data_IF_913025137100
#
_entry.id   IF_913025137100
#
_cell.length_a   1.000
_cell.length_b   1.000
_cell.length_c   1.000
_cell.angle_alpha   90.00
_cell.angle_beta   90.00
_cell.angle_gamma   90.00
#
_symmetry.space_group_name_H-M   'P 1'
#
loop_
_entity.id
_entity.type
_entity.pdbx_description
1 polymer ?
#
# COMPACT_ATOMS: atom_id res chain seq x y z
N UNK A 1 8.06 -8.39 5.66
CA UNK A 1 9.57 -8.83 5.42
C UNK A 1 10.23 -9.59 6.75
N UNK A 2 11.41 -8.65 7.45
CA UNK A 2 12.18 -9.08 8.51
C UNK A 2 11.47 -10.08 9.46
N UNK A 3 10.24 -9.83 10.25
CA UNK A 3 9.41 -10.91 10.71
C UNK A 3 9.07 -12.35 10.17
N UNK A 4 8.73 -11.70 8.69
CA UNK A 4 8.71 -13.59 8.14
C UNK A 4 9.77 -13.77 7.83
N UNK A 5 10.66 -13.72 7.20
CA UNK A 5 11.74 -13.80 7.47
C UNK A 5 12.82 -14.67 8.66
N UNK A 6 12.41 -13.68 9.65
CA UNK A 6 12.48 -14.96 10.99
C UNK A 6 12.01 -16.41 11.70
N UNK A 7 10.72 -15.96 10.72
CA UNK A 7 9.26 -17.06 11.10
C UNK A 7 9.89 -18.33 9.86
N UNK A 8 10.87 -18.06 9.25
CA UNK A 8 11.24 -19.43 8.34
C UNK A 8 10.87 -18.55 7.04
N UNK A 9 9.77 -18.41 6.66
CA UNK A 9 9.42 -17.83 5.75
C UNK A 9 10.37 -17.04 4.71
N UNK A 10 10.60 -17.76 3.41
CA UNK A 10 11.49 -16.91 2.27
C UNK A 10 10.64 -15.45 1.90
N UNK A 11 11.28 -14.64 1.85
CA UNK A 11 10.95 -13.64 1.68
C UNK A 11 12.13 -13.27 0.41
N UNK A 12 11.36 -12.40 -0.45
CA UNK A 12 12.36 -11.38 -1.19
C UNK A 12 11.03 -10.36 -1.41
N UNK A 13 11.90 -8.65 -2.16
CA UNK A 13 11.06 -7.75 -2.25
C UNK A 13 11.37 -7.08 -3.48
N UNK A 14 10.71 -6.09 -3.72
CA UNK A 14 10.94 -5.08 -4.49
C UNK A 14 10.88 -3.60 -3.95
N UNK A 15 11.80 -2.38 -3.96
CA UNK A 15 12.14 -1.61 -3.25
C UNK A 15 12.47 -0.55 -4.53
N UNK A 16 11.78 0.62 -4.37
CA UNK A 16 11.99 1.77 -5.41
C UNK A 16 12.80 2.72 -4.66
N UNK A 17 12.84 3.22 -3.55
CA UNK A 17 13.73 4.03 -2.67
C UNK A 17 15.57 3.50 -2.58
N UNK A 18 16.67 3.75 -2.82
CA UNK A 18 17.46 3.61 -2.64
C UNK A 18 17.85 3.68 -0.79
N UNK A 19 17.25 4.92 -0.43
CA UNK A 19 17.44 5.42 0.96
C UNK A 19 16.57 4.44 1.79
N UNK A 20 15.82 3.76 1.22
CA UNK A 20 15.19 2.82 2.63
C UNK A 20 15.47 1.02 2.14
N UNK A 21 16.08 1.22 1.24
CA UNK A 21 16.85 -0.30 1.00
C UNK A 21 17.55 -0.02 1.77
N UNK A 22 19.05 0.83 1.91
CA UNK A 22 20.13 1.00 2.89
C UNK A 22 19.71 1.38 4.39
N UNK A 23 18.26 1.71 4.61
CA UNK A 23 17.75 1.20 6.05
C UNK A 23 17.29 -0.20 6.49
N UNK A 24 16.90 -1.10 4.85
CA UNK A 24 16.81 -2.47 6.07
C UNK A 24 18.15 -2.71 5.56
N UNK A 25 19.17 -2.47 4.96
CA UNK A 25 20.02 -3.62 5.23
C UNK A 25 20.72 -3.23 6.48
N UNK A 26 20.72 -2.47 7.76
CA UNK A 26 21.13 -2.05 8.81
C UNK A 26 20.37 -2.94 9.71
N UNK A 27 19.57 -3.79 9.49
CA UNK A 27 18.53 -4.98 10.08
C UNK A 27 18.60 -6.45 9.30
N UNK A 28 19.16 -6.34 8.39
CA UNK A 28 19.15 -7.83 7.76
C UNK A 28 19.87 -7.49 6.24
N UNK A 29 20.72 -8.88 6.37
CA UNK A 29 21.50 -8.83 5.54
C UNK A 29 20.65 -9.44 3.63
N UNK A 30 21.53 -9.01 2.52
CA UNK A 30 20.81 -9.41 1.00
C UNK A 30 20.99 -10.94 1.16
N UNK A 31 21.74 -11.77 1.53
CA UNK A 31 21.22 -13.41 1.27
C UNK A 31 20.16 -13.66 2.41
N UNK A 32 20.03 -13.16 3.44
CA UNK A 32 18.81 -13.52 3.96
C UNK A 32 17.20 -13.20 3.61
N UNK A 33 17.52 -11.95 3.03
CA UNK A 33 16.37 -11.16 2.30
C UNK A 33 16.96 -10.19 0.99
N UNK A 34 16.64 -10.73 -0.07
CA UNK A 34 17.28 -11.24 -1.32
C UNK A 34 15.71 -9.36 -1.78
N UNK A 35 16.71 -8.47 -2.17
CA UNK A 35 15.59 -6.98 -2.88
C UNK A 35 16.25 -6.82 -3.81
N UNK A 36 15.41 -6.52 -4.64
CA UNK A 36 15.96 -5.75 -6.35
C UNK A 36 15.29 -4.75 -5.90
N UNK A 37 16.06 -3.17 -6.74
CA UNK A 37 16.06 -2.10 -6.65
C UNK A 37 15.05 -1.88 -8.07
N UNK A 38 13.96 -1.51 -7.80
CA UNK A 38 12.96 -1.88 -8.64
C UNK A 38 11.52 -1.16 -8.56
N UNK A 39 10.22 -0.91 -9.18
CA UNK A 39 9.61 -0.37 -9.06
C UNK A 39 8.21 -1.61 -9.60
N UNK A 40 7.12 -1.84 -7.92
CA UNK A 40 6.48 -2.92 -8.12
C UNK A 40 5.71 -3.00 -9.11
N UNK A 41 5.11 -1.94 -10.19
CA UNK A 41 4.29 -2.08 -11.49
C UNK A 41 5.01 -2.92 -12.33
N UNK A 42 6.10 -2.67 -12.37
CA UNK A 42 7.10 -3.57 -13.40
C UNK A 42 8.18 -4.44 -13.14
N UNK A 43 9.03 -3.89 -12.19
CA UNK A 43 10.04 -4.97 -11.06
C UNK A 43 9.74 -6.15 -11.40
N UNK A 44 10.89 -7.16 -11.51
CA UNK A 44 11.14 -8.72 -10.93
C UNK A 44 11.93 -8.82 -9.85
N UNK A 45 11.26 -9.77 -9.15
CA UNK A 45 12.18 -10.50 -7.95
C UNK A 45 12.29 -11.53 -7.60
N UNK A 46 13.07 -11.85 -7.90
CA UNK A 46 13.69 -13.62 -7.51
C UNK A 46 12.89 -14.11 -8.70
N UNK A 47 11.99 -15.53 -8.47
CA UNK A 47 11.60 -16.04 -9.87
C UNK A 47 10.40 -15.79 -10.28
N UNK A 48 9.61 -15.98 -11.47
CA UNK A 48 8.79 -15.30 -11.82
C UNK A 48 7.68 -16.85 -11.70
N UNK A 49 6.34 -16.70 -11.00
CA UNK A 49 5.13 -17.60 -11.07
C UNK A 49 5.89 -18.64 -9.76
N UNK A 50 6.81 -18.60 -9.33
CA UNK A 50 6.93 -19.51 -7.83
C UNK A 50 6.75 -19.18 -6.80
N UNK A 51 6.28 -17.51 -6.30
CA UNK A 51 5.69 -17.12 -5.01
C UNK A 51 3.72 -17.68 -4.77
N UNK A 52 3.80 -18.19 -3.61
CA UNK A 52 2.61 -18.42 -2.83
C UNK A 52 1.84 -17.09 -2.28
N UNK A 53 2.35 -16.30 -2.21
CA UNK A 53 1.87 -14.88 -1.71
C UNK A 53 3.04 -13.35 -2.50
N UNK A 54 2.42 -12.74 -2.79
CA UNK A 54 2.65 -11.37 -2.94
C UNK A 54 1.77 -10.67 -1.98
N UNK A 55 2.36 -9.96 -1.27
CA UNK A 55 1.57 -8.66 -0.63
C UNK A 55 2.05 -7.01 -0.36
N UNK A 56 1.19 -6.03 -0.74
CA UNK A 56 1.63 -4.30 -0.38
C UNK A 56 0.92 -4.26 0.71
N UNK A 57 1.80 -3.92 1.97
CA UNK A 57 1.00 -3.41 3.01
C UNK A 57 1.16 -1.63 3.69
N UNK A 58 0.27 -1.15 4.36
CA UNK A 58 0.44 0.01 4.52
C UNK A 58 0.49 1.28 3.56
N UNK A 59 -0.73 0.60 2.69
CA UNK A 59 -0.90 1.81 1.94
C UNK A 59 -0.04 1.49 0.63
N UNK A 60 0.79 1.24 0.38
CA UNK A 60 2.07 1.10 -0.88
C UNK A 60 1.29 0.79 -1.84
N UNK A 61 0.28 0.11 -2.50
CA UNK A 61 -0.25 0.64 -4.19
C UNK A 61 -0.25 2.07 -4.62
N UNK A 62 -1.13 2.73 -3.35
CA UNK A 62 -1.15 4.09 -3.68
C UNK A 62 -0.16 4.91 -4.03
N UNK A 63 0.77 4.91 -3.49
CA UNK A 63 2.40 5.41 -4.12
C UNK A 63 2.16 5.84 -5.78
N UNK A 64 1.39 4.18 -6.47
CA UNK A 64 1.39 4.03 -7.89
C UNK A 64 0.08 5.70 -8.03
N UNK A 65 0.49 6.83 -8.98
CA UNK A 65 -0.34 8.01 -9.00
C UNK A 65 -1.28 7.52 -10.46
N UNK A 66 -1.35 6.36 -10.90
CA UNK A 66 -2.57 6.10 -12.38
C UNK A 66 -3.15 5.34 -11.70
N UNK A 67 -4.24 5.11 -12.29
CA UNK A 67 -4.85 3.69 -11.93
C UNK A 67 -4.26 2.37 -13.24
N UNK A 68 -3.58 3.22 -14.27
CA UNK A 68 -3.30 2.12 -15.36
C UNK A 68 -1.78 1.62 -14.49
N UNK A 69 -1.14 2.45 -13.81
CA UNK A 69 0.21 2.24 -12.75
C UNK A 69 -0.27 0.46 -12.20
N UNK A 70 -1.47 1.31 -11.50
CA UNK A 70 -2.04 -0.04 -10.30
C UNK A 70 -2.73 -0.85 -10.79
N UNK A 71 -3.36 -0.99 -12.03
CA UNK A 71 -3.82 -2.13 -12.76
C UNK A 71 -2.38 -3.07 -13.20
N UNK A 72 -1.03 -2.15 -13.61
CA UNK A 72 0.22 -2.92 -14.33
C UNK A 72 0.39 -3.70 -12.78
N UNK A 73 0.58 -2.74 -11.88
CA UNK A 73 1.10 -3.66 -10.32
C UNK A 73 0.32 -5.18 -9.94
N UNK A 74 -1.03 -4.95 -10.41
CA UNK A 74 -1.74 -6.06 -10.16
C UNK A 74 -1.27 -7.32 -10.93
N UNK A 75 -1.09 -7.07 -12.48
CA UNK A 75 -0.74 -7.90 -13.14
C UNK A 75 0.70 -8.35 -13.18
N UNK A 76 1.49 -7.52 -12.40
CA UNK A 76 2.80 -7.94 -12.11
C UNK A 76 3.28 -8.95 -10.83
N UNK A 77 1.57 -8.82 -9.90
CA UNK A 77 1.54 -9.49 -8.66
C UNK A 77 0.98 -10.95 -9.49
N UNK A 78 0.14 -11.08 -10.22
CA UNK A 78 0.23 -12.71 -11.05
C UNK A 78 0.90 -12.35 -11.35
N UNK A 79 2.01 -12.39 -12.56
CA UNK A 79 2.92 -12.60 -12.93
C UNK A 79 4.11 -13.42 -12.25
N UNK A 80 4.43 -12.69 -11.08
CA UNK A 80 5.08 -13.61 -9.77
C UNK A 80 4.34 -14.93 -9.04
N UNK A 81 2.98 -14.73 -9.26
CA UNK A 81 2.50 -15.89 -8.44
C UNK A 81 2.39 -17.52 -9.57
N UNK A 82 2.41 -18.17 -8.32
CA UNK A 82 2.07 -19.32 -8.87
C UNK A 82 0.68 -19.79 -9.15
N UNK A 83 -0.12 -20.48 -9.49
CA UNK A 83 -1.47 -21.10 -9.54
C UNK A 83 -2.14 -21.22 -8.31
N UNK A 84 -3.26 -20.40 -8.25
CA UNK A 84 -3.91 -20.60 -6.94
C UNK A 84 -2.76 -19.94 -5.67
N UNK A 85 -2.02 -18.91 -6.29
CA UNK A 85 -1.44 -17.76 -5.14
C UNK A 85 -2.23 -16.53 -5.02
N UNK A 86 -1.90 -16.07 -3.58
CA UNK A 86 -2.65 -14.59 -2.95
C UNK A 86 -1.89 -13.62 -3.33
N UNK A 87 -2.63 -12.72 -3.53
CA UNK A 87 -2.10 -11.51 -3.30
C UNK A 87 -3.14 -10.62 -2.37
N UNK A 88 -2.61 -10.02 -1.09
CA UNK A 88 -2.87 -9.10 -0.39
C UNK A 88 -2.70 -7.95 -0.91
N UNK A 89 -3.33 -6.45 -0.41
CA UNK A 89 -3.50 -5.89 -0.15
C UNK A 89 -3.93 -4.89 1.43
N UNK A 90 -3.11 -4.12 2.21
CA UNK A 90 -3.66 -3.22 3.27
C UNK A 90 -3.84 -2.07 2.40
N UNK A 91 -4.87 -1.13 2.43
CA UNK A 91 -4.85 0.07 1.91
C UNK A 91 -6.16 0.61 3.15
N UNK A 92 -6.02 2.04 3.61
CA UNK A 92 -6.60 2.95 4.06
C UNK A 92 -8.38 3.03 3.23
N UNK A 93 -9.49 3.20 3.87
CA UNK A 93 -10.52 3.80 3.05
C UNK A 93 -10.76 5.36 2.93
N UNK A 94 -10.97 6.03 1.62
CA UNK A 94 -10.92 7.35 1.47
C UNK A 94 -12.10 8.09 2.47
N UNK A 95 -11.51 9.01 3.32
CA UNK A 95 -12.15 9.99 4.09
C UNK A 95 -12.98 10.95 3.18
N UNK A 96 -13.80 11.14 2.26
CA UNK A 96 -14.24 11.75 1.91
C UNK A 96 -15.75 12.50 2.17
N UNK A 97 -16.47 11.28 3.05
CA UNK A 97 -17.40 11.86 3.91
C UNK A 97 -17.03 13.44 4.80
N UNK A 98 -16.01 13.54 5.15
CA UNK A 98 -15.59 14.22 6.08
C UNK A 98 -15.26 15.93 5.21
N UNK A 99 -15.12 15.57 4.46
CA UNK A 99 -15.17 17.07 3.62
C UNK A 99 -16.26 17.95 3.33
N UNK A 100 -16.15 18.82 4.11
CA UNK A 100 -17.18 20.04 4.14
C UNK A 100 -17.71 20.57 2.91
N UNK A 101 -18.75 20.82 1.94
CA UNK A 101 -19.03 21.68 0.92
C UNK A 101 -18.13 22.44 0.53
N UNK A 102 -17.57 22.76 -0.66
CA UNK A 102 -16.31 23.19 -0.95
C UNK A 102 -14.94 23.60 -0.90
N UNK A 103 -14.48 22.55 0.69
CA UNK A 103 -13.30 22.17 1.01
C UNK A 103 -13.09 21.73 0.38
N UNK A 104 -11.40 21.48 0.39
CA UNK A 104 -10.40 20.23 -0.16
C UNK A 104 -9.94 19.24 0.31
N UNK A 105 -9.56 19.49 1.95
CA UNK A 105 -9.01 19.26 2.66
C UNK A 105 -9.35 18.73 3.91
N UNK A 106 -9.04 17.57 4.78
CA UNK A 106 -9.70 16.97 5.87
C UNK A 106 -8.19 16.98 6.54
N UNK A 107 -8.36 17.15 8.44
CA UNK A 107 -7.39 16.79 9.16
C UNK A 107 -7.41 14.97 9.61
N UNK A 108 -6.83 14.15 9.22
CA UNK A 108 -6.92 12.90 9.32
C UNK A 108 -6.61 12.50 10.87
N UNK A 109 -5.73 13.39 11.33
CA UNK A 109 -5.06 12.77 12.33
C UNK A 109 -4.32 14.18 13.34
N UNK A 110 -4.13 14.41 14.89
CA UNK A 110 -3.88 14.88 15.39
C UNK A 110 -3.33 14.72 16.86
N UNK A 111 -1.87 15.09 17.31
CA UNK A 111 -1.17 14.38 18.56
C UNK A 111 -0.42 15.74 19.16
N UNK A 112 0.41 14.98 19.94
CA UNK A 112 1.19 16.09 20.61
C UNK A 112 2.48 16.14 19.75
N UNK A 113 1.98 17.49 19.33
CA UNK A 113 3.28 18.13 18.28
C UNK A 113 3.11 17.39 16.90
N UNK A 114 1.85 16.79 16.26
CA UNK A 114 1.85 16.49 14.98
C UNK A 114 0.19 16.76 14.41
N UNK A 115 -0.05 17.07 13.30
CA UNK A 115 -1.25 17.38 12.47
C UNK A 115 -0.48 16.04 11.08
N UNK A 116 -1.88 15.48 11.22
CA UNK A 116 -1.66 14.87 9.45
C UNK A 116 -2.89 15.55 8.82
N UNK A 117 -2.94 16.02 7.87
CA UNK A 117 -4.02 16.83 6.40
C UNK A 117 -3.93 16.16 5.15
N UNK A 118 -4.89 15.52 5.15
CA UNK A 118 -5.09 15.20 3.98
C UNK A 118 -5.77 16.01 2.97
N UNK A 119 -5.32 16.51 1.11
CA UNK A 119 -5.68 17.11 0.46
C UNK A 119 -6.58 16.59 -0.72
N UNK A 120 -7.25 16.38 -1.11
CA UNK A 120 -7.79 15.37 -2.30
C UNK A 120 -8.24 16.28 -3.67
N UNK A 121 -7.73 15.88 -4.32
CA UNK A 121 -8.60 15.49 -6.27
C UNK A 121 -9.20 15.18 -6.05
N UNK A 122 -10.74 15.04 -5.68
CA UNK A 122 -11.70 13.73 -5.94
C UNK A 122 -12.16 13.77 -7.47
N UNK A 123 -12.26 14.57 -8.40
CA UNK A 123 -12.16 14.54 -9.90
C UNK A 123 -10.99 13.15 -10.34
N UNK A 124 -9.42 13.57 -10.24
CA UNK A 124 -8.48 12.45 -10.23
C UNK A 124 -8.45 11.44 -9.36
N UNK A 125 -8.80 11.40 -8.42
CA UNK A 125 -8.68 10.64 -6.93
C UNK A 125 -7.41 10.70 -6.85
N UNK A 126 -7.07 12.15 -6.34
CA UNK A 126 -5.50 12.17 -6.19
C UNK A 126 -5.43 12.61 -4.60
N UNK A 127 -5.27 11.96 -3.38
CA UNK A 127 -4.78 12.63 -2.31
C UNK A 127 -3.11 13.03 -2.06
N UNK A 128 -2.79 14.44 -1.25
CA UNK A 128 -1.31 14.36 -0.95
C UNK A 128 -1.90 14.46 1.06
N UNK A 129 -1.08 13.93 1.25
CA UNK A 129 -0.96 13.33 2.56
C UNK A 129 0.21 14.26 3.36
N UNK A 130 -0.43 15.31 3.78
CA UNK A 130 0.75 16.59 4.77
C UNK A 130 1.06 15.98 6.22
N UNK A 131 1.98 15.95 6.67
CA UNK A 131 2.15 15.70 8.13
C UNK A 131 3.16 16.52 8.19
N UNK A 132 3.14 17.36 9.45
CA UNK A 132 3.40 18.15 10.14
C UNK A 132 3.63 17.80 11.46
N UNK A 133 5.13 18.18 11.88
CA UNK A 133 5.80 17.78 12.83
C UNK A 133 6.55 18.88 13.79
N UNK A 134 6.10 19.25 14.48
CA UNK A 134 6.71 20.23 15.36
C UNK A 134 7.55 19.79 16.79
N UNK A 135 8.28 20.62 16.92
CA UNK A 135 8.99 20.58 18.10
C UNK A 135 8.66 21.33 19.15
N UNK A 136 9.91 21.81 19.97
CA UNK A 136 9.30 22.85 21.20
C UNK A 136 9.06 24.05 20.78
N UNK A 137 9.52 24.49 19.30
CA UNK A 137 9.01 25.64 18.96
C UNK A 137 7.87 26.05 17.72
N UNK A 138 7.89 27.02 17.13
CA UNK A 138 6.71 27.40 16.37
C UNK A 138 6.35 27.13 14.80
N UNK A 139 8.22 26.12 14.56
CA UNK A 139 8.31 25.29 13.00
C UNK A 139 8.09 24.31 13.19
N UNK A 140 7.47 24.19 11.88
CA UNK A 140 7.36 22.29 11.57
C UNK A 140 8.43 22.29 10.33
N UNK A 141 8.01 20.61 10.65
CA UNK A 141 8.69 20.26 9.37
C UNK A 141 7.69 19.71 9.12
N UNK A 142 7.77 19.77 7.88
CA UNK A 142 6.22 18.77 6.96
C UNK A 142 7.53 18.12 5.87
N UNK A 143 6.54 16.45 6.23
CA UNK A 143 6.83 15.89 4.71
C UNK A 143 5.69 15.78 3.64
N UNK A 144 5.21 15.33 2.41
CA UNK A 144 4.72 15.19 1.72
C UNK A 144 4.20 13.79 1.08
N UNK A 145 3.90 13.43 1.39
CA UNK A 145 3.10 11.83 0.26
C UNK A 145 2.11 12.20 -0.42
N UNK A 146 2.51 11.81 -1.76
CA UNK A 146 1.06 11.93 -2.91
C UNK A 146 1.09 10.60 -3.24
N UNK A 147 -0.50 10.34 -3.13
CA UNK A 147 -1.38 9.24 -3.52
C UNK A 147 -2.26 9.17 -4.33
N UNK A 148 -2.73 7.87 -5.08
CA UNK A 148 -3.86 7.92 -5.73
C UNK A 148 -4.66 6.80 -4.73
N UNK A 149 -5.78 7.40 -4.36
CA UNK A 149 -6.96 6.50 -3.22
C UNK A 149 -7.39 5.86 -4.29
N UNK A 150 -7.51 4.39 -3.79
CA UNK A 150 -8.75 3.33 -4.29
C UNK A 150 -10.17 2.80 -3.63
N UNK A 151 -11.36 3.17 -4.35
CA UNK A 151 -12.06 2.64 -3.67
C UNK A 151 -12.27 1.49 -3.95
N UNK A 152 -12.67 0.24 -2.85
CA UNK A 152 -12.45 -1.07 -2.55
C UNK A 152 -13.16 -1.57 -4.00
N UNK A 153 -14.91 -1.26 -4.48
CA UNK A 153 -14.55 -1.82 -5.36
C UNK A 153 -13.78 -1.37 -6.94
N UNK A 154 -13.16 -0.38 -6.69
CA UNK A 154 -12.22 -0.06 -7.85
C UNK A 154 -11.13 -0.93 -7.94
N UNK A 155 -10.72 -1.42 -6.53
CA UNK A 155 -9.55 -2.32 -6.39
C UNK A 155 -10.04 -3.32 -6.43
N UNK A 156 -11.31 -4.19 -6.31
CA UNK A 156 -11.26 -5.59 -7.13
C UNK A 156 -11.48 -5.32 -8.34
N UNK A 157 -11.94 -4.56 -8.99
CA UNK A 157 -11.81 -4.56 -10.71
C UNK A 157 -11.42 -4.77 -11.18
N UNK A 158 -9.73 -4.05 -10.47
CA UNK A 158 -7.97 -4.10 -11.24
C UNK A 158 -8.05 -5.47 -11.10
N UNK A 159 -8.09 -6.03 -9.55
CA UNK A 159 -7.88 -7.25 -9.46
C UNK A 159 -8.56 -8.57 -10.53
N UNK A 160 -9.72 -8.38 -11.03
CA UNK A 160 -10.47 -8.49 -11.94
C UNK A 160 -9.50 -8.66 -13.35
N UNK A 161 -9.07 -7.73 -13.91
CA UNK A 161 -8.66 -7.05 -14.95
C UNK A 161 -6.83 -7.89 -15.15
N UNK A 162 -6.95 -8.14 -14.04
CA UNK A 162 -5.12 -9.11 -13.72
C UNK A 162 -5.41 -10.56 -14.04
N UNK A 163 -6.54 -11.30 -13.78
CA UNK A 163 -7.23 -12.69 -12.99
C UNK A 163 -7.23 -12.98 -11.79
N UNK A 164 -7.47 -12.31 -11.19
CA UNK A 164 -7.76 -12.48 -9.52
C UNK A 164 -9.53 -12.05 -9.25
N UNK A 165 -9.52 -13.32 -7.97
CA UNK A 165 -11.04 -12.85 -7.72
C UNK A 165 -10.61 -12.45 -6.19
N UNK A 166 -12.06 -11.68 -5.38
CA UNK A 166 -11.43 -11.62 -4.08
C UNK A 166 -12.17 -12.56 -3.30
N UNK A 167 -11.04 -13.25 -2.67
CA UNK A 167 -11.17 -14.24 -1.35
C UNK A 167 -11.86 -13.54 -0.39
N UNK A 168 -11.00 -12.80 -0.12
CA UNK A 168 -11.68 -11.95 1.82
C UNK A 168 -11.35 -10.71 1.85
N UNK A 169 -12.08 -10.02 3.20
CA UNK A 169 -12.06 -8.45 2.73
C UNK A 169 -12.04 -7.99 4.46
N UNK A 170 -11.35 -7.79 5.47
CA UNK A 170 -11.27 -7.43 6.90
C UNK A 170 -11.19 -6.29 6.89
N UNK A 171 -11.53 -5.61 8.02
CA UNK A 171 -11.15 -4.32 8.67
C UNK A 171 -9.45 -4.07 8.57
N UNK A 172 -8.93 -4.83 9.23
CA UNK A 172 -7.49 -5.03 9.63
C UNK A 172 -7.23 -6.67 9.45
N UNK A 173 -5.83 -6.49 10.10
CA UNK A 173 -4.96 -8.00 10.45
C UNK A 173 -5.52 -8.54 11.71
N UNK A 174 -6.46 -8.25 12.24
CA UNK A 174 -7.23 -9.26 13.30
C UNK A 174 -8.39 -9.92 12.71
N UNK A 175 -8.33 -9.48 11.60
CA UNK A 175 -9.26 -10.85 10.96
C UNK A 175 -11.34 -9.45 11.13
N UNK A 176 -11.10 -8.30 11.61
CA UNK A 176 -11.93 -7.81 12.09
C UNK A 176 -13.20 -7.59 10.71
N UNK A 177 -14.37 -7.32 10.75
CA UNK A 177 -15.59 -7.04 9.69
C UNK A 177 -15.12 -5.93 9.38
N UNK A 178 -15.44 -5.97 7.90
CA UNK A 178 -15.14 -4.61 7.05
C UNK A 178 -16.28 -4.33 6.53
N UNK A 179 -16.63 -2.79 7.27
CA UNK A 179 -17.65 -1.87 7.41
C UNK A 179 -18.11 -1.12 6.68
N UNK A 180 -19.34 -0.25 6.83
CA UNK A 180 -19.59 1.06 6.16
C UNK A 180 -18.32 2.18 6.99
N UNK A 181 -18.32 1.80 8.10
CA UNK A 181 -17.32 2.76 9.03
C UNK A 181 -15.89 2.51 9.56
N UNK A 182 -15.61 1.32 8.40
CA UNK A 182 -13.67 0.95 8.40
C UNK A 182 -13.23 2.04 7.80
N UNK A 183 -12.37 2.65 8.34
CA UNK A 183 -11.16 3.36 7.66
C UNK A 183 -9.87 2.79 7.04
N UNK A 184 -9.85 1.65 7.03
CA UNK A 184 -8.66 0.75 6.43
C UNK A 184 -9.80 -0.70 5.92
N UNK A 185 -8.70 -1.12 5.33
CA UNK A 185 -9.28 -2.75 5.27
C UNK A 185 -7.68 -3.49 4.50
N UNK A 186 -7.94 -4.92 4.56
CA UNK A 186 -6.75 -5.77 4.22
C UNK A 186 -7.34 -7.16 3.64
N UNK A 187 -7.62 -6.71 2.07
CA UNK A 187 -8.06 -7.34 0.79
C UNK A 187 -7.53 -8.84 0.91
N UNK A 188 -7.55 -9.82 0.30
CA UNK A 188 -7.02 -11.14 0.02
C UNK A 188 -7.59 -11.44 -1.43
N UNK A 189 -6.76 -11.70 -3.08
CA UNK A 189 -7.19 -11.73 -3.74
C UNK A 189 -6.62 -13.24 -4.38
N UNK A 190 -7.18 -13.83 -4.80
CA UNK A 190 -6.54 -15.39 -5.35
C UNK A 190 -6.01 -15.26 -6.27
N UNK A 191 -5.34 -15.99 -7.28
CA UNK A 191 -4.76 -16.20 -8.85
C UNK A 191 -6.24 -17.09 -8.88
N UNK A 192 -6.80 -16.70 -10.34
CA UNK A 192 -7.14 -18.44 -10.98
C UNK A 192 -6.76 -18.91 -11.34
#
# INVERSE_FOLDING_TARGET
>A
GVPLARSGVPVAGLELSEPMLRQLRTKVDATEIPVVLGDMATGTAGEVGSYSLVYLVFNTISNLLTQAEQVACFRNAARHLRPGGRFVIELWVPELRQLAPGLDSVVFGTGEGYFGLDRFDVLTQHVVSHHFHFGQGKEARLFRSPHRYIWPAELDLMGQLAGFELESRHADWSGAEFTAESTSHVSVYRLG
#
